data_IF_367268626240
#
_entry.id   IF_367268626240
#
_cell.length_a   1.000
_cell.length_b   1.000
_cell.length_c   1.000
_cell.angle_alpha   90.00
_cell.angle_beta   90.00
_cell.angle_gamma   90.00
#
_symmetry.space_group_name_H-M   'P 1'
#
loop_
_entity.id
_entity.type
_entity.pdbx_description
1 polymer ?
#
# COMPACT_ATOMS: atom_id res chain seq x y z
N UNK A 1 29.65 4.75 -35.16
CA UNK A 1 30.17 3.76 -34.36
C UNK A 1 30.01 4.20 -32.92
N UNK A 2 30.68 5.20 -32.25
CA UNK A 2 29.91 5.72 -30.83
C UNK A 2 28.87 5.62 -30.49
N UNK A 3 27.97 5.87 -31.20
CA UNK A 3 26.47 5.75 -30.63
C UNK A 3 25.69 4.44 -30.22
N UNK A 4 26.07 3.87 -31.59
CA UNK A 4 26.07 1.80 -31.09
C UNK A 4 26.69 1.62 -29.97
N UNK A 5 27.73 1.78 -29.66
CA UNK A 5 28.01 1.28 -28.47
C UNK A 5 27.90 1.68 -27.33
N UNK A 6 27.29 3.24 -26.84
CA UNK A 6 26.95 3.66 -26.28
C UNK A 6 25.54 2.83 -25.85
N UNK A 7 24.59 2.67 -26.57
CA UNK A 7 23.28 2.03 -26.98
C UNK A 7 23.12 0.37 -26.13
N UNK A 8 24.54 -0.31 -26.82
CA UNK A 8 24.60 -1.59 -26.29
C UNK A 8 25.29 -1.95 -24.78
N UNK A 9 25.89 -0.45 -24.30
CA UNK A 9 26.52 -0.24 -22.55
C UNK A 9 25.37 -0.34 -21.85
N UNK A 10 24.09 0.53 -22.90
CA UNK A 10 22.68 0.86 -21.40
C UNK A 10 21.96 -0.51 -21.62
N UNK A 11 22.02 -1.16 -23.02
CA UNK A 11 21.49 -2.27 -22.56
C UNK A 11 22.07 -3.68 -21.78
N UNK A 12 23.19 -3.62 -21.73
CA UNK A 12 24.25 -4.52 -21.14
C UNK A 12 23.53 -4.49 -19.42
N UNK A 13 23.77 -3.23 -19.41
CA UNK A 13 23.54 -2.32 -17.79
C UNK A 13 21.60 -2.95 -17.36
N UNK A 14 21.16 -2.34 -18.18
CA UNK A 14 19.52 -2.67 -18.13
C UNK A 14 19.81 -4.37 -17.76
N UNK A 15 19.83 -5.18 -18.75
CA UNK A 15 19.70 -6.66 -18.81
C UNK A 15 20.93 -7.74 -17.00
N UNK A 16 21.91 -6.82 -17.09
CA UNK A 16 22.69 -7.26 -15.96
C UNK A 16 21.28 -6.60 -14.29
N UNK A 17 21.03 -5.61 -13.99
CA UNK A 17 20.36 -5.15 -13.16
C UNK A 17 19.00 -6.11 -13.17
N UNK A 18 18.41 -6.51 -14.32
CA UNK A 18 17.32 -7.33 -14.29
C UNK A 18 17.39 -8.65 -13.82
N UNK A 19 18.43 -9.35 -14.29
CA UNK A 19 19.33 -10.87 -13.56
C UNK A 19 19.81 -10.67 -11.94
N UNK A 20 19.91 -9.60 -11.43
CA UNK A 20 20.70 -9.37 -10.15
C UNK A 20 19.17 -9.58 -9.32
N UNK A 21 17.98 -8.45 -9.57
CA UNK A 21 16.65 -8.30 -9.09
C UNK A 21 16.10 -9.95 -8.81
N UNK A 22 16.27 -10.94 -9.75
CA UNK A 22 15.29 -11.61 -10.09
C UNK A 22 16.15 -12.68 -9.58
N UNK A 23 17.98 -12.84 -9.34
CA UNK A 23 18.56 -13.76 -8.43
C UNK A 23 18.28 -13.35 -6.96
N UNK A 24 17.97 -11.77 -7.05
CA UNK A 24 17.75 -11.61 -5.08
C UNK A 24 16.24 -11.97 -4.80
N UNK A 25 15.63 -11.85 -5.43
CA UNK A 25 14.19 -12.36 -5.34
C UNK A 25 14.08 -13.80 -5.44
N UNK A 26 14.33 -15.19 -6.41
CA UNK A 26 14.32 -15.50 -6.02
C UNK A 26 15.22 -16.66 -4.90
N UNK A 27 16.08 -16.29 -4.66
CA UNK A 27 16.48 -16.25 -3.38
C UNK A 27 15.80 -15.96 -1.77
N UNK A 28 15.54 -15.11 -1.86
CA UNK A 28 15.02 -15.00 -0.61
C UNK A 28 13.01 -15.79 -0.88
N UNK A 29 12.54 -15.76 -1.88
CA UNK A 29 11.35 -16.47 -2.05
C UNK A 29 11.93 -18.07 -1.76
N UNK A 30 12.76 -18.66 -2.08
CA UNK A 30 13.20 -19.69 -2.13
C UNK A 30 13.35 -20.06 0.00
N UNK A 31 14.25 -19.09 0.09
CA UNK A 31 14.45 -19.15 1.79
C UNK A 31 13.17 -18.99 2.43
N UNK A 32 11.77 -18.28 2.01
CA UNK A 32 10.73 -18.21 2.50
C UNK A 32 9.95 -19.57 2.21
N UNK A 33 9.98 -20.46 1.46
CA UNK A 33 9.34 -21.56 1.08
C UNK A 33 10.19 -22.69 1.79
N UNK A 34 11.04 -22.84 2.21
CA UNK A 34 11.78 -23.72 3.50
C UNK A 34 11.25 -23.88 4.41
N UNK A 35 10.60 -25.30 4.91
CA UNK A 35 10.23 -26.27 5.65
C UNK A 35 10.90 -25.47 7.36
N UNK A 36 12.10 -25.50 7.11
CA UNK A 36 12.44 -25.10 8.37
C UNK A 36 11.98 -23.54 8.68
N UNK A 37 11.29 -23.65 9.70
CA UNK A 37 10.79 -22.16 10.16
C UNK A 37 12.24 -20.72 10.32
N UNK A 38 12.88 -21.75 11.09
CA UNK A 38 14.41 -20.15 11.10
C UNK A 38 14.49 -19.54 10.44
N UNK A 39 14.93 -20.60 9.02
CA UNK A 39 15.53 -20.47 7.40
C UNK A 39 13.90 -19.78 6.79
N UNK A 40 12.65 -19.92 6.81
CA UNK A 40 11.72 -19.32 6.56
C UNK A 40 11.67 -17.61 6.94
N UNK A 41 11.54 -17.84 8.01
CA UNK A 41 11.82 -16.41 8.65
C UNK A 41 13.10 -15.35 9.03
N UNK A 42 14.05 -16.06 8.11
CA UNK A 42 15.34 -15.37 7.84
C UNK A 42 15.12 -14.70 6.39
N UNK A 43 14.43 -15.51 5.71
CA UNK A 43 14.22 -15.21 4.49
C UNK A 43 13.38 -14.50 3.98
N UNK A 44 12.73 -13.78 4.87
CA UNK A 44 11.72 -13.13 5.31
C UNK A 44 12.69 -12.01 5.51
N UNK A 45 13.30 -11.50 7.05
CA UNK A 45 13.73 -10.50 6.97
C UNK A 45 14.73 -10.05 6.30
N UNK A 46 15.81 -10.91 5.23
CA UNK A 46 16.60 -10.60 4.59
C UNK A 46 15.78 -10.02 3.17
N UNK A 47 14.20 -10.05 3.10
CA UNK A 47 13.56 -9.33 1.83
C UNK A 47 13.50 -8.26 2.05
N UNK A 48 12.65 -8.12 3.73
CA UNK A 48 12.29 -6.93 3.83
C UNK A 48 13.78 -5.61 4.00
N UNK A 49 14.78 -6.05 4.33
CA UNK A 49 16.04 -5.55 4.24
C UNK A 49 16.46 -5.31 3.12
N UNK A 50 16.09 -6.12 1.82
CA UNK A 50 16.46 -5.95 0.32
C UNK A 50 15.72 -4.31 -0.25
N UNK A 51 14.34 -5.10 0.67
CA UNK A 51 13.33 -3.46 0.42
C UNK A 51 13.86 -2.16 0.78
N UNK A 52 14.34 -1.95 2.10
CA UNK A 52 15.16 -1.06 3.09
C UNK A 52 16.31 -0.57 2.36
N UNK A 53 16.94 -1.15 1.50
CA UNK A 53 18.49 -0.78 1.08
C UNK A 53 18.50 -0.84 -0.21
N UNK A 54 17.62 -1.36 -1.36
CA UNK A 54 17.88 -1.52 -2.56
C UNK A 54 17.00 -0.41 -3.50
N UNK A 55 17.02 0.48 -3.63
CA UNK A 55 16.55 1.66 -4.56
C UNK A 55 16.06 0.83 -5.82
N UNK A 56 16.41 0.01 -6.79
CA UNK A 56 15.84 -0.57 -7.84
C UNK A 56 14.68 -1.47 -7.05
N UNK A 57 14.25 -1.71 -6.15
CA UNK A 57 13.18 -2.32 -5.95
C UNK A 57 11.81 -1.44 -6.07
N UNK A 58 12.34 0.17 -5.77
CA UNK A 58 10.81 0.85 -6.64
C UNK A 58 10.13 0.61 -7.62
N UNK A 59 11.46 -0.48 -8.60
CA UNK A 59 10.74 -0.13 -9.89
C UNK A 59 10.35 -1.45 -10.45
N UNK A 60 11.03 -2.53 -9.36
CA UNK A 60 10.57 -4.52 -9.70
C UNK A 60 9.48 -5.06 -9.57
N UNK A 61 9.10 -5.43 -10.43
CA UNK A 61 7.65 -6.11 -10.43
C UNK A 61 7.11 -7.19 -9.57
N UNK A 62 8.61 -8.00 -9.07
CA UNK A 62 8.43 -9.35 -8.15
C UNK A 62 7.56 -10.44 -8.46
N UNK A 63 8.03 -10.82 -9.60
CA UNK A 63 7.13 -11.83 -10.56
C UNK A 63 7.07 -13.04 -9.47
N UNK A 64 8.05 -13.63 -8.68
CA UNK A 64 7.72 -14.58 -7.98
C UNK A 64 7.15 -14.87 -6.59
N UNK A 65 7.33 -13.28 -5.98
CA UNK A 65 6.26 -12.97 -5.24
C UNK A 65 4.84 -12.73 -5.61
N UNK A 66 4.68 -12.55 -6.62
CA UNK A 66 3.26 -12.37 -6.90
C UNK A 66 2.90 -14.08 -7.19
N UNK A 67 3.05 -14.48 -7.69
CA UNK A 67 3.26 -16.24 -8.16
C UNK A 67 3.07 -16.68 -6.98
N UNK A 68 3.95 -16.89 -5.78
CA UNK A 68 4.14 -17.55 -4.85
C UNK A 68 3.29 -17.34 -3.19
N UNK A 69 3.26 -15.70 -3.51
CA UNK A 69 2.47 -14.98 -2.11
C UNK A 69 1.56 -14.00 -2.60
N UNK A 70 1.30 -14.25 -3.64
CA UNK A 70 -0.06 -13.48 -4.17
C UNK A 70 0.32 -11.76 -3.77
N UNK A 71 1.34 -11.27 -3.76
CA UNK A 71 1.78 -10.11 -3.59
C UNK A 71 1.39 -9.14 -4.59
N UNK A 72 0.39 -8.14 -4.32
CA UNK A 72 0.38 -6.97 -4.31
C UNK A 72 0.95 -5.75 -4.42
N UNK A 73 1.51 -5.51 -5.27
CA UNK A 73 2.78 -4.16 -5.68
C UNK A 73 1.42 -2.94 -6.22
N UNK A 74 1.49 -1.56 -5.72
CA UNK A 74 0.67 -0.48 -5.76
C UNK A 74 1.97 0.65 -5.14
N UNK A 75 1.79 1.13 -6.77
CA UNK A 75 2.88 2.35 -7.39
C UNK A 75 2.05 3.97 -7.29
N UNK A 76 2.51 4.83 -6.81
CA UNK A 76 1.81 6.10 -6.79
C UNK A 76 2.08 6.40 -7.78
N UNK A 77 1.27 7.34 -8.66
CA UNK A 77 1.33 7.95 -9.82
C UNK A 77 2.33 8.72 -10.24
N UNK A 78 3.29 9.31 -9.36
CA UNK A 78 4.36 9.69 -8.98
C UNK A 78 6.17 9.07 -8.85
N UNK A 79 5.41 7.77 -8.82
CA UNK A 79 6.07 6.95 -8.28
C UNK A 79 7.25 6.87 -6.90
N UNK A 80 6.68 7.99 -6.37
CA UNK A 80 7.56 8.68 -5.35
C UNK A 80 7.42 7.34 -4.13
N UNK A 81 5.79 6.39 -3.81
CA UNK A 81 5.28 5.81 -2.83
C UNK A 81 5.03 4.23 -3.35
N UNK A 82 5.46 3.64 -3.04
CA UNK A 82 5.46 2.34 -3.42
C UNK A 82 4.92 1.42 -2.19
N UNK A 83 3.70 0.38 -2.34
CA UNK A 83 2.92 -0.09 -1.15
C UNK A 83 2.99 -1.82 -1.52
N UNK A 84 3.35 -2.72 -0.62
CA UNK A 84 3.42 -4.10 -0.49
C UNK A 84 2.59 -5.19 -0.19
N UNK A 85 1.62 -5.59 -0.33
CA UNK A 85 0.78 -6.45 0.66
C UNK A 85 0.69 -8.05 0.05
N UNK A 86 1.59 -8.84 0.81
CA UNK A 86 1.00 -10.20 0.55
C UNK A 86 1.09 -11.23 1.66
N UNK A 87 0.57 -12.53 1.58
CA UNK A 87 0.27 -13.83 2.17
C UNK A 87 1.63 -14.25 2.95
N UNK A 88 1.39 -13.88 3.99
CA UNK A 88 2.36 -14.81 4.93
C UNK A 88 2.19 -16.36 5.39
N UNK A 89 0.95 -16.52 5.16
CA UNK A 89 0.71 -18.33 5.72
C UNK A 89 -0.05 -18.48 4.23
N UNK A 90 0.40 -19.24 2.70
CA UNK A 90 0.00 -19.84 1.67
C UNK A 90 -0.98 -20.84 2.49
N UNK A 91 -1.87 -21.02 2.10
CA UNK A 91 -2.86 -22.16 2.34
C UNK A 91 -3.27 -22.52 4.02
N UNK A 92 -3.31 -20.95 4.46
CA UNK A 92 -3.37 -21.01 5.81
C UNK A 92 -4.88 -20.18 5.58
N UNK A 93 -6.21 -20.52 6.97
CA UNK A 93 -7.41 -19.41 7.17
C UNK A 93 -7.49 -19.26 8.41
N UNK A 94 -7.19 -18.19 9.16
CA UNK A 94 -7.51 -16.59 8.17
C UNK A 94 -5.79 -16.37 7.68
N UNK A 95 -6.31 -15.64 6.52
CA UNK A 95 -5.04 -15.03 5.72
C UNK A 95 -4.23 -13.91 6.24
N UNK A 96 -3.16 -14.27 6.28
CA UNK A 96 -2.43 -13.07 7.29
C UNK A 96 -1.54 -12.47 6.01
N UNK A 97 -1.26 -11.32 6.23
CA UNK A 97 -0.39 -10.27 5.45
C UNK A 97 0.81 -9.68 6.05
N UNK A 98 1.71 -9.77 4.98
CA UNK A 98 3.03 -8.86 5.39
C UNK A 98 2.51 -6.95 4.59
N UNK A 99 2.66 -6.37 5.23
CA UNK A 99 2.38 -4.53 4.47
C UNK A 99 3.77 -4.09 4.61
N UNK A 100 4.24 -3.69 3.56
CA UNK A 100 5.58 -2.41 3.54
C UNK A 100 5.19 -1.19 2.80
N UNK A 101 5.28 0.08 3.01
CA UNK A 101 5.29 0.90 2.43
C UNK A 101 7.20 1.76 2.34
N UNK A 102 7.49 1.89 1.08
CA UNK A 102 8.53 2.43 0.59
C UNK A 102 8.12 3.44 -0.20
N UNK A 103 9.22 4.73 0.23
CA UNK A 103 9.15 5.99 -0.22
C UNK A 103 10.74 6.68 -0.51
N UNK A 104 10.83 7.52 -1.26
CA UNK A 104 11.82 8.06 -1.66
C UNK A 104 11.75 9.69 -0.97
N UNK A 105 13.00 10.18 -0.15
CA UNK A 105 13.26 11.12 0.14
C UNK A 105 14.50 11.43 -0.09
N UNK A 106 15.07 12.76 -0.55
CA UNK A 106 16.06 13.45 -1.26
C UNK A 106 17.33 12.41 -1.46
N UNK A 107 16.29 11.68 -2.57
CA UNK A 107 17.46 10.38 -2.62
C UNK A 107 17.35 9.26 -1.81
N UNK A 108 17.10 9.38 -0.82
CA UNK A 108 17.01 8.62 0.21
C UNK A 108 15.56 7.49 0.24
N UNK A 109 16.03 5.85 0.44
CA UNK A 109 14.85 5.36 0.17
C UNK A 109 14.76 4.87 1.68
N UNK A 110 13.69 5.33 2.13
CA UNK A 110 12.76 4.83 3.29
C UNK A 110 11.79 3.92 2.91
N UNK A 111 11.83 2.98 3.92
CA UNK A 111 10.83 1.47 3.67
C UNK A 111 10.57 1.32 5.45
N UNK A 112 9.22 1.04 5.77
CA UNK A 112 8.29 0.89 6.47
C UNK A 112 7.60 -0.90 6.37
N UNK A 113 7.70 -1.51 7.29
CA UNK A 113 6.86 -2.46 7.55
C UNK A 113 5.78 -2.01 8.77
N UNK A 114 4.85 -2.91 8.15
CA UNK A 114 3.53 -3.17 9.36
C UNK A 114 2.35 -2.50 8.51
N UNK A 115 0.99 -2.58 9.72
CA UNK A 115 0.01 -1.51 8.96
C UNK A 115 0.23 0.00 8.96
N UNK A 116 -0.24 0.08 8.27
CA UNK A 116 -0.26 1.57 7.69
C UNK A 116 -0.87 3.03 8.29
N UNK A 117 -2.20 2.53 9.26
CA UNK A 117 -2.19 2.97 10.58
C UNK A 117 -1.07 3.12 11.56
N UNK A 118 -1.00 2.09 12.02
CA UNK A 118 0.58 2.36 12.29
C UNK A 118 1.74 3.21 12.25
N UNK A 119 1.98 2.98 11.00
CA UNK A 119 3.28 3.94 10.91
C UNK A 119 2.53 5.53 10.72
N UNK A 120 1.85 5.89 10.07
CA UNK A 120 1.00 6.86 10.47
C UNK A 120 0.66 7.67 11.83
N UNK A 121 0.40 6.38 12.80
CA UNK A 121 0.69 6.93 14.00
C UNK A 121 2.20 7.32 15.08
N UNK A 122 2.74 6.71 14.12
CA UNK A 122 4.34 6.83 14.68
C UNK A 122 4.47 5.92 15.59
N UNK A 123 4.24 4.94 15.49
CA UNK A 123 4.34 3.78 16.43
C UNK A 123 5.17 3.00 15.93
N UNK A 124 6.81 2.76 16.96
CA UNK A 124 7.72 2.05 16.36
C UNK A 124 7.00 0.53 15.60
N UNK A 125 7.16 -0.07 14.46
CA UNK A 125 6.95 -1.31 14.59
C UNK A 125 7.48 -2.24 15.65
N UNK A 126 6.74 -3.52 16.34
CA UNK A 126 7.20 -4.27 16.63
C UNK A 126 7.55 -5.70 15.78
N UNK A 127 8.54 -5.47 15.15
CA UNK A 127 9.32 -6.59 14.19
C UNK A 127 8.58 -7.77 14.03
N UNK A 128 8.74 -8.16 15.77
CA UNK A 128 8.78 -10.01 15.57
C UNK A 128 6.83 -10.37 15.93
N UNK A 129 5.69 -9.23 16.26
CA UNK A 129 4.52 -9.46 16.16
C UNK A 129 3.69 -8.58 14.84
N UNK A 130 4.60 -8.41 13.80
CA UNK A 130 3.91 -7.75 12.22
C UNK A 130 3.75 -8.22 11.26
N UNK A 131 3.97 -10.02 11.81
CA UNK A 131 3.69 -10.66 10.64
C UNK A 131 2.29 -11.17 10.18
N UNK A 132 1.30 -10.73 11.32
CA UNK A 132 0.19 -11.56 11.14
C UNK A 132 -1.05 -10.31 11.14
N UNK A 133 -0.83 -10.09 10.72
CA UNK A 133 -2.12 -8.79 10.25
C UNK A 133 -3.05 -9.32 9.48
N UNK A 134 -4.28 -9.26 9.42
CA UNK A 134 -5.53 -9.55 8.74
C UNK A 134 -5.43 -8.65 7.22
N UNK A 135 -4.96 -7.74 7.31
CA UNK A 135 -4.94 -6.36 6.17
C UNK A 135 -4.18 -6.84 5.00
N UNK A 136 -4.87 -6.46 4.09
CA UNK A 136 -4.13 -6.55 2.75
C UNK A 136 -4.40 -5.44 2.60
N UNK A 137 -3.44 -4.60 1.68
CA UNK A 137 -3.20 -3.16 0.99
C UNK A 137 -4.16 -3.66 -0.63
N UNK A 138 -5.27 -2.88 -0.58
CA UNK A 138 -5.88 -3.29 -2.03
C UNK A 138 -5.33 -1.95 -3.12
N UNK A 139 -5.18 -0.83 -2.91
CA UNK A 139 -4.98 0.47 -4.15
C UNK A 139 -4.52 0.96 -3.46
N UNK A 140 -3.31 2.34 -4.06
CA UNK A 140 -2.68 3.41 -3.84
C UNK A 140 -3.99 4.08 -4.65
N UNK A 141 -4.14 5.38 -4.17
CA UNK A 141 -4.31 6.24 -5.48
C UNK A 141 -3.53 7.57 -5.41
N UNK A 142 -3.25 8.70 -5.60
CA UNK A 142 -2.49 9.88 -6.11
C UNK A 142 -3.65 10.56 -6.33
N UNK A 143 -3.32 12.06 -5.39
CA UNK A 143 -4.14 13.16 -6.08
C UNK A 143 -3.05 14.10 -6.04
N UNK A 144 -3.05 14.80 -7.14
CA UNK A 144 -1.66 15.56 -7.18
C UNK A 144 -2.51 16.80 -6.80
N UNK A 145 -1.47 17.49 -5.79
CA UNK A 145 -1.96 18.80 -5.00
C UNK A 145 -0.39 19.51 -5.25
N UNK A 146 -1.29 20.70 -6.00
CA UNK A 146 0.04 22.33 -6.16
C UNK A 146 0.92 22.07 -4.93
N UNK A 147 0.97 21.60 -4.11
CA UNK A 147 2.09 21.60 -2.92
C UNK A 147 2.58 20.76 -2.54
N UNK A 148 2.26 19.39 -2.62
CA UNK A 148 2.37 17.54 -2.48
C UNK A 148 1.60 17.22 -2.68
N UNK A 149 1.68 15.94 -3.45
CA UNK A 149 0.47 14.88 -3.26
C UNK A 149 0.17 14.16 -1.86
N UNK A 150 -1.19 13.68 -2.37
CA UNK A 150 -1.87 13.45 -1.13
C UNK A 150 -2.06 11.75 -1.95
N UNK A 151 -1.88 10.88 -0.84
CA UNK A 151 -1.91 9.38 -1.02
C UNK A 151 -3.19 8.57 -0.41
N UNK A 152 -3.54 7.90 -0.90
CA UNK A 152 -5.35 7.29 -0.22
C UNK A 152 -4.90 5.90 -0.70
N UNK A 153 -4.90 4.78 0.46
CA UNK A 153 -4.70 3.68 0.47
C UNK A 153 -6.51 3.39 0.95
N UNK A 154 -6.55 2.14 0.43
CA UNK A 154 -7.60 1.09 0.75
C UNK A 154 -7.22 -0.07 0.78
N UNK A 155 -7.60 -0.63 2.19
CA UNK A 155 -7.30 -1.89 2.60
C UNK A 155 -8.38 -2.32 3.27
N UNK A 156 -8.25 -3.76 3.26
CA UNK A 156 -9.28 -4.83 3.71
C UNK A 156 -8.56 -5.74 4.34
N UNK A 157 -9.54 -6.44 5.64
CA UNK A 157 -9.40 -7.47 6.08
C UNK A 157 -10.50 -8.23 6.28
N UNK A 158 -10.63 -9.58 6.29
CA UNK A 158 -11.99 -10.33 7.00
C UNK A 158 -11.71 -10.86 7.75
N UNK A 159 -12.82 -10.50 9.04
CA UNK A 159 -12.77 -10.96 10.24
C UNK A 159 -13.31 -13.09 10.48
N UNK A 160 -12.81 -13.27 11.46
CA UNK A 160 -13.43 -14.90 11.65
C UNK A 160 -14.68 -14.72 11.73
N UNK A 161 -15.73 -14.02 11.09
CA UNK A 161 -17.21 -14.23 10.83
C UNK A 161 -17.58 -13.91 9.26
N UNK A 162 -15.99 -14.39 8.63
CA UNK A 162 -16.32 -14.19 6.59
C UNK A 162 -16.67 -12.29 6.28
N UNK A 163 -16.83 -11.59 7.71
CA UNK A 163 -16.77 -10.06 6.80
C UNK A 163 -16.03 -9.04 6.44
N UNK A 164 -15.71 -9.10 4.92
CA UNK A 164 -14.75 -7.98 4.51
C UNK A 164 -15.12 -6.56 5.47
N UNK A 165 -13.98 -5.74 5.78
CA UNK A 165 -13.55 -4.69 6.16
C UNK A 165 -12.74 -3.89 5.58
N UNK A 166 -13.35 -2.90 5.40
CA UNK A 166 -12.77 -2.00 3.85
C UNK A 166 -12.28 -0.93 4.85
N UNK A 167 -11.10 -0.36 4.67
CA UNK A 167 -10.68 1.16 5.55
C UNK A 167 -9.56 1.71 3.84
N UNK A 168 -9.95 2.89 4.39
CA UNK A 168 -9.62 4.12 3.77
C UNK A 168 -8.40 4.95 4.59
N UNK A 169 -7.56 5.51 4.09
CA UNK A 169 -6.27 5.84 5.11
C UNK A 169 -5.88 7.32 3.81
N UNK A 170 -5.64 8.17 4.09
CA UNK A 170 -5.38 9.23 3.07
C UNK A 170 -3.98 9.50 4.31
N UNK A 171 -2.37 10.00 3.85
CA UNK A 171 -1.78 10.71 3.98
C UNK A 171 -0.75 11.83 3.17
N UNK A 172 0.06 12.31 3.47
CA UNK A 172 1.07 12.96 2.61
C UNK A 172 2.56 12.71 3.04
N UNK A 173 3.57 13.12 1.98
CA UNK A 173 4.74 12.63 2.36
C UNK A 173 5.59 14.02 3.03
N UNK A 174 5.71 13.76 4.18
CA UNK A 174 6.61 14.87 5.00
C UNK A 174 7.88 14.68 5.35
N UNK A 175 8.66 14.24 4.22
CA UNK A 175 10.11 13.66 4.33
C UNK A 175 10.07 12.19 4.76
N UNK A 176 10.65 11.96 5.98
CA UNK A 176 10.80 10.50 6.78
C UNK A 176 10.01 10.15 7.43
N UNK A 177 8.54 10.86 7.27
CA UNK A 177 7.68 10.59 7.71
C UNK A 177 6.60 10.46 6.73
N UNK A 178 5.44 9.43 6.65
CA UNK A 178 4.11 10.06 6.21
C UNK A 178 3.36 10.47 7.30
N UNK A 179 2.64 11.78 6.61
CA UNK A 179 1.44 12.11 7.89
C UNK A 179 0.30 11.92 7.28
N UNK A 180 -0.89 11.58 8.39
CA UNK A 180 -2.05 11.65 8.12
C UNK A 180 -2.72 12.77 7.26
N UNK A 181 -3.64 12.74 6.76
CA UNK A 181 -4.52 13.37 6.57
C UNK A 181 -6.16 13.20 6.72
N UNK A 182 -6.54 13.99 7.92
CA UNK A 182 -7.97 13.38 8.27
C UNK A 182 -8.72 13.62 8.03
N UNK A 183 -10.15 12.88 8.01
CA UNK A 183 -11.55 13.09 7.07
C UNK A 183 -11.91 13.49 8.79
N UNK A 184 -13.15 14.37 8.00
CA UNK A 184 -14.13 14.63 8.92
C UNK A 184 -15.82 13.56 8.12
N UNK A 185 -16.17 12.83 9.59
CA UNK A 185 -17.29 11.51 9.63
C UNK A 185 -18.23 12.79 10.29
N UNK A 186 -19.56 13.09 9.63
CA UNK A 186 -20.50 13.66 10.50
C UNK A 186 -20.26 14.47 11.68
N UNK A 187 -19.38 15.10 11.63
CA UNK A 187 -18.37 16.49 12.52
C UNK A 187 -17.57 16.24 13.24
N UNK A 188 -17.24 14.84 13.32
CA UNK A 188 -16.46 14.39 13.91
C UNK A 188 -15.19 14.28 13.30
N UNK A 189 -13.80 14.46 13.84
CA UNK A 189 -12.81 14.34 12.66
C UNK A 189 -12.43 12.94 13.28
N UNK A 190 -12.32 12.56 12.56
CA UNK A 190 -11.31 10.61 12.18
C UNK A 190 -9.80 10.75 11.90
N UNK A 191 -9.04 9.70 12.44
CA UNK A 191 -7.74 9.97 12.01
C UNK A 191 -7.82 9.02 10.74
N UNK A 192 -8.16 9.56 9.66
CA UNK A 192 -8.40 8.94 8.48
C UNK A 192 -8.63 7.95 7.76
N UNK A 193 -9.47 7.24 8.75
CA UNK A 193 -9.61 6.19 8.25
C UNK A 193 -11.54 5.76 8.72
N UNK A 194 -11.96 5.26 7.56
CA UNK A 194 -13.37 5.27 6.97
C UNK A 194 -13.44 3.40 6.93
N UNK A 195 -14.42 2.90 7.87
CA UNK A 195 -14.08 1.82 8.00
C UNK A 195 -16.01 1.03 7.19
N UNK A 196 -15.93 0.54 6.04
CA UNK A 196 -17.12 -0.43 5.49
C UNK A 196 -17.08 -2.11 5.67
N UNK A 197 -18.27 -2.34 5.89
CA UNK A 197 -18.66 -4.38 5.46
C UNK A 197 -18.53 -4.25 4.23
N UNK A 198 -18.22 -5.13 3.12
CA UNK A 198 -18.37 -5.42 2.06
C UNK A 198 -18.48 -7.03 2.07
N UNK A 199 -20.16 -7.11 1.45
CA UNK A 199 -20.52 -8.13 1.59
C UNK A 199 -19.97 -8.86 0.41
N UNK A 200 -19.10 -8.95 -0.34
CA UNK A 200 -18.92 -9.11 -1.53
C UNK A 200 -19.42 -8.76 -3.18
N UNK A 201 -20.01 -7.92 -2.64
CA UNK A 201 -21.09 -6.86 -3.79
C UNK A 201 -20.36 -5.42 -4.16
N UNK A 202 -19.32 -5.11 -3.52
CA UNK A 202 -19.22 -3.93 -3.55
C UNK A 202 -17.73 -4.08 -4.80
N UNK A 203 -17.31 -3.26 -5.52
CA UNK A 203 -16.09 -2.92 -6.28
C UNK A 203 -15.04 -2.27 -5.47
N UNK A 204 -14.30 -2.61 -5.11
CA UNK A 204 -13.47 -2.02 -4.11
C UNK A 204 -12.79 -0.70 -4.73
N UNK A 205 -12.77 -0.52 -6.36
CA UNK A 205 -12.35 0.34 -7.02
C UNK A 205 -12.88 1.66 -7.22
N UNK A 206 -14.57 1.28 -6.78
CA UNK A 206 -15.20 2.24 -7.21
C UNK A 206 -15.76 2.85 -5.87
N UNK A 207 -15.12 2.72 -4.41
CA UNK A 207 -15.60 3.02 -3.18
C UNK A 207 -15.15 4.22 -3.00
N UNK A 208 -14.04 4.58 -3.48
CA UNK A 208 -13.33 5.95 -3.73
C UNK A 208 -13.05 6.50 -5.07
N UNK A 209 -14.03 7.49 -5.05
CA UNK A 209 -14.03 8.09 -6.60
C UNK A 209 -12.91 9.64 -6.34
N UNK A 210 -12.30 10.43 -6.93
CA UNK A 210 -11.51 11.33 -7.34
C UNK A 210 -11.91 12.64 -8.22
N UNK A 211 -12.30 12.91 -8.13
CA UNK A 211 -13.11 14.42 -9.19
C UNK A 211 -11.80 15.26 -9.89
N UNK A 212 -10.93 15.44 -10.18
CA UNK A 212 -9.94 16.51 -10.42
C UNK A 212 -10.03 17.69 -10.66
N UNK A 213 -11.03 17.64 -11.40
CA UNK A 213 -11.55 19.29 -12.19
C UNK A 213 -12.64 19.84 -10.43
N UNK A 214 -13.35 19.23 -10.47
CA UNK A 214 -14.45 19.81 -9.08
C UNK A 214 -13.53 19.34 -7.69
N UNK A 215 -12.32 19.01 -7.52
CA UNK A 215 -11.11 18.57 -6.26
C UNK A 215 -12.34 17.84 -5.33
N UNK A 216 -12.70 17.30 -5.41
CA UNK A 216 -13.98 16.90 -4.92
C UNK A 216 -13.34 15.51 -4.86
N UNK A 217 -13.28 14.45 -3.20
CA UNK A 217 -13.28 13.08 -2.79
C UNK A 217 -14.64 12.77 -2.92
N UNK A 218 -15.46 11.81 -3.14
CA UNK A 218 -16.38 10.85 -3.10
C UNK A 218 -16.33 9.41 -2.32
N UNK A 219 -16.86 9.18 -1.72
CA UNK A 219 -16.71 7.74 -0.78
C UNK A 219 -17.94 7.12 -0.46
N UNK A 220 -18.11 6.10 -0.64
CA UNK A 220 -19.77 5.61 -0.10
C UNK A 220 -20.04 5.85 1.26
N UNK A 221 -21.47 5.62 0.79
CA UNK A 221 -22.37 5.91 2.10
C UNK A 221 -22.38 4.74 2.57
N UNK A 222 -22.42 4.50 3.83
CA UNK A 222 -22.99 3.32 4.68
C UNK A 222 -24.06 3.36 5.43
N UNK A 223 -24.96 2.25 5.50
CA UNK A 223 -26.16 2.27 6.55
C UNK A 223 -25.62 2.02 8.19
N UNK A 224 -26.43 2.18 9.11
CA UNK A 224 -26.03 2.05 10.63
C UNK A 224 -25.42 0.54 11.02
N UNK A 225 -25.24 -0.23 9.95
CA UNK A 225 -24.58 -1.60 10.30
C UNK A 225 -23.34 -1.23 9.15
N UNK A 226 -22.98 -0.87 9.07
CA UNK A 226 -21.25 -0.32 8.34
C UNK A 226 -21.75 -0.70 6.63
N UNK A 227 -22.84 -1.12 6.65
CA UNK A 227 -23.12 -1.74 5.02
C UNK A 227 -23.45 -1.16 3.91
N UNK A 228 -21.98 -0.51 2.41
CA UNK A 228 -21.81 0.23 1.31
C UNK A 228 -23.71 0.40 0.78
N UNK A 229 -23.90 1.12 1.10
CA UNK A 229 -25.49 1.50 0.24
C UNK A 229 -24.99 1.89 -1.11
N UNK A 230 -25.05 0.88 -2.38
CA UNK A 230 -24.65 1.10 -3.91
C UNK A 230 -25.16 2.36 -3.98
N UNK A 231 -24.53 3.26 -4.96
CA UNK A 231 -24.44 4.43 -5.59
C UNK A 231 -24.80 5.49 -4.93
N UNK A 232 -24.64 5.40 -3.55
CA UNK A 232 -24.80 6.58 -2.72
C UNK A 232 -23.44 6.94 -2.48
N UNK A 233 -23.31 8.29 -2.56
CA UNK A 233 -21.77 9.09 -1.89
C UNK A 233 -22.03 9.97 -0.97
N UNK A 234 -21.41 10.32 -0.07
CA UNK A 234 -20.51 11.33 0.52
C UNK A 234 -19.46 12.23 -0.29
N UNK A 235 -19.48 13.55 -0.06
CA UNK A 235 -18.81 14.80 -1.17
C UNK A 235 -17.81 15.13 -0.10
N UNK A 236 -16.46 15.26 -0.36
CA UNK A 236 -15.74 15.77 0.57
C UNK A 236 -14.92 16.79 -0.57
N UNK A 237 -14.59 17.86 0.09
CA UNK A 237 -14.00 18.86 -0.58
C UNK A 237 -12.36 18.92 0.52
N UNK A 238 -11.49 18.98 -0.71
CA UNK A 238 -9.90 18.74 -0.15
C UNK A 238 -9.55 20.09 0.49
N UNK A 239 -9.71 20.14 1.91
CA UNK A 239 -8.68 21.54 2.28
C UNK A 239 -7.42 21.51 2.62
N UNK A 240 -6.59 22.62 3.12
CA UNK A 240 -4.74 22.72 3.61
C UNK A 240 -4.39 21.45 3.70
N UNK A 241 -5.33 21.06 4.99
CA UNK A 241 -4.64 20.09 5.96
C UNK A 241 -5.51 18.77 6.04
N UNK A 242 -7.18 18.79 5.28
CA UNK A 242 -7.83 17.26 5.74
C UNK A 242 -9.22 17.77 4.49
N UNK A 243 -9.99 16.64 4.63
CA UNK A 243 -10.92 16.54 3.31
C UNK A 243 -12.12 17.09 4.70
N UNK A 244 -12.71 17.79 3.73
CA UNK A 244 -14.00 18.44 4.05
C UNK A 244 -15.14 18.12 4.02
N UNK A 245 -16.55 17.26 4.94
CA UNK A 245 -17.36 16.90 4.57
C UNK A 245 -18.51 18.26 3.31
N UNK A 246 -18.37 18.05 2.38
CA UNK A 246 -19.82 19.09 1.62
C UNK A 246 -21.12 18.60 2.22
N UNK A 247 -21.98 19.52 2.85
CA UNK A 247 -23.34 18.86 3.04
C UNK A 247 -24.09 19.42 1.39
N UNK A 248 -24.32 17.64 1.30
CA UNK A 248 -25.56 17.92 -0.20
C UNK A 248 -26.48 18.81 0.27
N UNK A 249 -26.92 19.76 0.04
CA UNK A 249 -28.57 20.32 -0.28
C UNK A 249 -29.19 19.74 -0.96
#
# INVERSE_FOLDING_TARGET
>A
MKKTALFLAVLALVFVSCSKLERNEKKFVNAMLDEDYATSNQGLEDFYKWLQTDKETMTYEFPLMREKYGMKVNTSSDGMVRLYSWVTNPGGEPKNYANVAQWTMDDQLVAYTGPIDALLTGRKPNIKRQWSLNHSIDTLYTISEATQPIYMVVESYVNENGYTFVYISAFINQGIKLAIMPFFFNGIETAGNREFIDDGTVNKAELIKWDDKARKLYAYVTDDSLRVIPGKYETYALGPKQFNKIETE
#
